data_IF_102380869842
#
_entry.id   IF_102380869842
#
_cell.length_a   1.000
_cell.length_b   1.000
_cell.length_c   1.000
_cell.angle_alpha   90.00
_cell.angle_beta   90.00
_cell.angle_gamma   90.00
#
_symmetry.space_group_name_H-M   'P 1'
#
loop_
_entity.id
_entity.type
_entity.pdbx_description
1 polymer ?
#
# COMPACT_ATOMS: atom_id res chain seq x y z
N UNK A 1 -8.17 -3.00 6.68
CA UNK A 1 -7.50 -2.32 5.71
C UNK A 1 -7.30 -1.02 5.71
N UNK A 2 -6.08 -0.64 5.84
CA UNK A 2 -5.98 0.83 6.04
C UNK A 2 -5.28 1.78 4.64
N UNK A 3 -5.62 3.18 4.31
CA UNK A 3 -5.35 3.65 4.00
C UNK A 3 -4.06 4.75 4.23
N UNK A 4 -3.41 4.94 2.96
CA UNK A 4 -2.23 6.12 3.45
C UNK A 4 -2.03 6.86 2.17
N UNK A 5 -1.81 8.26 2.34
CA UNK A 5 -1.78 9.22 1.06
C UNK A 5 -0.23 9.45 1.65
N UNK A 6 0.87 9.13 0.20
CA UNK A 6 1.90 9.43 0.68
C UNK A 6 2.73 10.40 -0.85
N UNK A 7 4.33 10.10 -0.82
CA UNK A 7 4.59 10.89 -2.03
C UNK A 7 5.75 9.34 -2.49
N UNK A 8 6.03 10.06 -3.81
CA UNK A 8 6.83 8.86 -4.63
C UNK A 8 8.07 8.69 -4.03
N UNK A 9 8.60 8.75 -2.68
CA UNK A 9 9.65 8.39 -2.18
C UNK A 9 9.35 7.54 -0.69
N UNK A 10 7.61 7.41 -0.77
CA UNK A 10 7.22 7.03 0.72
C UNK A 10 7.65 7.00 1.68
N UNK A 11 8.49 8.25 2.04
CA UNK A 11 8.79 8.75 3.47
C UNK A 11 7.68 9.24 4.17
N UNK A 12 6.86 8.07 5.16
CA UNK A 12 6.07 8.14 5.76
C UNK A 12 5.78 9.17 6.80
N UNK A 13 7.43 9.64 7.24
CA UNK A 13 7.63 10.45 8.36
C UNK A 13 7.42 12.12 7.99
N UNK A 14 8.45 12.34 6.65
CA UNK A 14 8.14 13.86 5.34
C UNK A 14 7.06 14.18 5.00
N UNK A 15 5.34 13.00 5.41
CA UNK A 15 4.46 13.48 4.78
C UNK A 15 3.41 13.76 5.39
N UNK A 16 2.60 15.14 5.75
CA UNK A 16 2.15 15.48 6.26
C UNK A 16 1.12 14.56 7.92
N UNK A 17 -0.13 14.94 8.41
CA UNK A 17 -0.43 14.94 9.15
C UNK A 17 -0.72 12.99 9.01
N UNK A 18 -1.56 12.88 8.38
CA UNK A 18 -2.49 11.49 8.36
C UNK A 18 -1.36 10.51 8.20
N UNK A 19 -0.21 11.12 7.47
CA UNK A 19 1.24 9.36 6.85
C UNK A 19 1.38 9.52 8.63
N UNK A 20 2.10 10.53 9.15
CA UNK A 20 3.35 10.88 10.40
C UNK A 20 1.98 9.46 11.51
N UNK A 21 0.91 10.00 11.75
CA UNK A 21 0.09 9.24 12.41
C UNK A 21 0.12 7.71 12.16
N UNK A 22 0.00 7.03 10.96
CA UNK A 22 -0.17 5.84 10.28
C UNK A 22 1.43 5.19 11.00
N UNK A 23 2.37 5.89 10.22
CA UNK A 23 3.52 5.67 11.44
C UNK A 23 3.95 5.41 12.64
N UNK A 24 3.47 6.17 12.97
CA UNK A 24 3.31 6.40 14.58
C UNK A 24 2.87 4.77 15.17
N UNK A 25 1.29 4.95 14.66
CA UNK A 25 0.34 3.83 15.11
C UNK A 25 0.90 2.25 14.93
N UNK A 26 1.46 1.99 12.95
CA UNK A 26 1.83 1.07 13.04
C UNK A 26 3.36 0.66 12.90
N UNK A 27 4.22 1.90 13.61
CA UNK A 27 5.73 1.48 13.61
C UNK A 27 6.25 1.34 12.99
N UNK A 28 7.83 2.05 13.31
CA UNK A 28 9.27 1.94 11.96
C UNK A 28 9.27 0.82 11.00
N UNK A 29 8.92 -0.63 11.35
CA UNK A 29 8.94 -1.67 10.40
C UNK A 29 8.23 -1.29 9.19
N UNK A 30 7.01 -0.84 8.93
CA UNK A 30 6.46 -0.19 7.81
C UNK A 30 6.92 0.68 7.27
N UNK A 31 8.01 1.46 7.65
CA UNK A 31 9.37 2.77 6.89
C UNK A 31 10.16 1.46 6.27
N UNK A 32 10.65 0.45 7.12
CA UNK A 32 11.77 -0.34 6.53
C UNK A 32 11.23 -1.35 5.17
N UNK A 33 9.92 -1.24 5.31
CA UNK A 33 9.18 -2.00 4.42
C UNK A 33 9.15 -1.68 2.95
N UNK A 34 8.92 -0.29 3.06
CA UNK A 34 8.48 0.80 2.28
C UNK A 34 10.40 0.71 1.82
N UNK A 35 11.03 1.17 2.27
CA UNK A 35 12.62 1.26 1.80
C UNK A 35 13.00 0.03 0.77
N UNK A 36 12.70 -1.05 1.52
CA UNK A 36 13.41 -2.41 0.92
C UNK A 36 12.54 -2.65 -0.70
N UNK A 37 10.98 -2.56 -0.19
CA UNK A 37 10.05 -2.83 -1.69
C UNK A 37 10.03 -2.02 -2.67
N UNK A 38 10.46 -0.71 -2.11
CA UNK A 38 10.19 0.62 -3.10
C UNK A 38 11.30 1.29 -3.62
N UNK A 39 12.71 0.70 -3.54
CA UNK A 39 13.91 1.43 -3.31
C UNK A 39 14.07 2.25 -4.70
N UNK A 40 13.41 2.37 -5.47
CA UNK A 40 13.81 3.36 -7.00
C UNK A 40 12.24 3.90 -6.76
N UNK A 41 11.05 4.78 -5.63
CA UNK A 41 10.14 5.48 -5.82
C UNK A 41 8.99 4.33 -6.45
N UNK A 42 7.67 5.20 -6.36
CA UNK A 42 6.64 5.05 -7.01
C UNK A 42 6.43 5.94 -7.86
N UNK A 43 5.42 5.89 -8.89
CA UNK A 43 4.57 7.00 -9.56
C UNK A 43 3.31 7.40 -9.44
N UNK A 44 3.27 8.52 -10.02
CA UNK A 44 1.78 9.09 -9.39
C UNK A 44 0.65 7.69 -10.01
N UNK A 45 0.06 7.51 -8.87
CA UNK A 45 -1.21 6.82 -9.14
C UNK A 45 -1.36 5.59 -8.87
N UNK A 46 0.21 4.87 -8.39
CA UNK A 46 0.41 3.64 -8.06
C UNK A 46 0.34 3.13 -6.72
N UNK A 47 -0.03 1.99 -6.16
CA UNK A 47 0.11 1.72 -4.74
C UNK A 47 1.25 0.66 -4.33
N UNK A 48 1.73 1.54 -3.12
CA UNK A 48 2.55 0.62 -2.45
C UNK A 48 2.23 0.01 -1.52
N UNK A 49 2.06 -1.07 -1.22
CA UNK A 49 1.65 -2.16 0.12
C UNK A 49 2.27 -2.64 0.99
N UNK A 50 2.11 -2.63 1.94
CA UNK A 50 2.92 -2.40 3.27
C UNK A 50 2.30 -4.20 4.05
N UNK A 51 2.87 -4.56 5.16
CA UNK A 51 2.20 -5.39 6.27
C UNK A 51 1.51 -4.05 7.41
N UNK A 52 0.62 -4.81 8.03
CA UNK A 52 0.35 -3.51 9.53
C UNK A 52 0.79 -3.17 10.36
N UNK A 53 2.02 -3.38 10.52
CA UNK A 53 3.01 -3.18 11.26
C UNK A 53 2.30 -3.69 12.95
N UNK A 54 1.90 -3.01 13.72
CA UNK A 54 1.19 -2.81 15.33
C UNK A 54 -0.38 -2.76 14.72
N UNK A 55 -0.56 -2.14 13.99
CA UNK A 55 -1.85 -2.15 13.72
C UNK A 55 -2.66 -3.32 13.61
N UNK A 56 -4.33 -3.50 13.53
CA UNK A 56 -5.29 -5.01 13.72
C UNK A 56 -5.55 -4.27 12.22
N UNK A 57 -5.15 -4.35 11.14
CA UNK A 57 -5.03 -4.16 9.90
C UNK A 57 -4.49 -5.74 9.20
N UNK A 58 -5.13 -5.81 8.02
CA UNK A 58 -4.36 -6.89 7.42
C UNK A 58 -2.89 -6.39 6.98
N UNK A 59 -3.44 -5.25 5.86
CA UNK A 59 -2.34 -4.33 4.79
C UNK A 59 -2.46 -2.93 5.02
N UNK A 60 -1.14 -2.20 4.91
CA UNK A 60 -1.72 -0.60 4.64
C UNK A 60 -1.10 -0.47 3.37
N UNK A 61 -2.13 0.46 2.38
CA UNK A 61 -2.13 0.68 1.29
C UNK A 61 -1.77 1.91 1.22
N UNK A 62 -0.59 2.30 0.90
CA UNK A 62 0.31 3.74 0.33
C UNK A 62 0.15 4.44 -1.12
N UNK A 63 -0.95 5.17 -1.22
CA UNK A 63 -1.05 5.70 -2.66
C UNK A 63 -0.29 7.03 -2.55
N UNK A 64 -0.03 6.92 -4.24
CA UNK A 64 0.90 8.39 -4.44
C UNK A 64 -0.07 9.12 -5.69
N UNK A 65 -0.59 9.92 -5.10
CA UNK A 65 -1.12 11.08 -6.03
C UNK A 65 -0.73 12.38 -6.18
N UNK A 66 -0.91 12.78 -7.71
CA UNK A 66 -0.15 13.45 -8.15
C UNK A 66 -1.20 15.09 -7.49
N UNK A 67 0.24 16.16 -7.35
CA UNK A 67 0.18 17.38 -7.16
C UNK A 67 -0.97 17.98 -8.21
N UNK A 68 -2.12 18.89 -7.64
CA UNK A 68 -2.88 19.53 -8.74
C UNK A 68 -2.32 20.26 -9.26
N UNK A 69 -3.15 20.06 -10.86
CA UNK A 69 -3.11 21.37 -11.86
C UNK A 69 -3.90 21.46 -12.73
N UNK A 70 -5.09 19.77 -13.15
CA UNK A 70 -5.80 19.59 -14.11
C UNK A 70 -6.65 18.44 -14.10
N UNK A 71 -8.05 18.66 -14.21
CA UNK A 71 -9.39 18.27 -13.15
C UNK A 71 -9.14 16.46 -14.40
N UNK A 72 -8.76 16.61 -15.55
CA UNK A 72 -9.02 15.36 -16.62
C UNK A 72 -7.66 14.69 -16.14
N UNK A 73 -6.78 15.09 -15.63
CA UNK A 73 -5.65 14.17 -15.10
C UNK A 73 -5.87 13.61 -13.71
N UNK A 74 -6.26 14.18 -12.68
CA UNK A 74 -6.64 13.53 -11.86
C UNK A 74 -8.09 12.40 -11.97
N UNK A 75 -8.81 12.43 -12.85
CA UNK A 75 -9.59 11.00 -12.98
C UNK A 75 -8.99 9.95 -13.18
N UNK A 76 -7.99 10.32 -14.12
CA UNK A 76 -7.07 8.71 -14.20
C UNK A 76 -6.07 8.50 -13.47
N UNK A 77 -5.63 9.57 -12.86
CA UNK A 77 -4.80 9.14 -11.79
C UNK A 77 -5.06 8.19 -10.37
N UNK A 78 -6.55 9.19 -10.19
CA UNK A 78 -7.29 8.08 -9.37
C UNK A 78 -7.64 6.83 -9.79
N UNK A 79 -8.44 6.57 -10.66
CA UNK A 79 -8.87 5.58 -11.57
C UNK A 79 -7.52 4.49 -11.47
N UNK A 80 -6.76 4.92 -11.97
CA UNK A 80 -5.49 4.06 -11.94
C UNK A 80 -5.05 3.77 -10.70
N UNK A 81 -4.81 4.37 -9.86
CA UNK A 81 -4.64 4.17 -8.08
C UNK A 81 -5.71 2.71 -7.78
N UNK A 82 -7.00 2.60 -7.91
CA UNK A 82 -8.49 2.37 -7.91
C UNK A 82 -7.98 1.05 -8.81
N UNK A 83 -7.41 1.18 -9.65
CA UNK A 83 -7.52 -0.52 -10.52
C UNK A 83 -6.83 -1.03 -9.87
N UNK A 84 -5.18 -0.77 -9.77
CA UNK A 84 -3.75 -1.22 -9.48
C UNK A 84 -4.20 -1.44 -7.92
N UNK A 85 -4.48 -0.95 -6.75
CA UNK A 85 -5.32 -1.69 -5.44
C UNK A 85 -6.22 -2.92 -5.96
N UNK A 86 -7.22 -2.79 -6.63
CA UNK A 86 -8.04 -3.92 -6.71
C UNK A 86 -7.13 -5.24 -7.06
N UNK A 87 -6.26 -4.80 -8.41
CA UNK A 87 -5.25 -6.05 -8.65
C UNK A 87 -4.47 -6.62 -7.63
N UNK A 88 -3.96 -5.79 -7.08
CA UNK A 88 -3.00 -6.00 -5.64
C UNK A 88 -3.94 -6.66 -4.66
N UNK A 89 -5.14 -6.52 -4.47
CA UNK A 89 -5.99 -6.94 -3.46
C UNK A 89 -6.28 -8.39 -3.99
N UNK A 90 -6.85 -8.19 -5.69
CA UNK A 90 -7.03 -9.50 -5.66
C UNK A 90 -6.36 -10.61 -6.08
N UNK A 91 -4.76 -10.31 -6.19
CA UNK A 91 -3.52 -11.35 -6.35
C UNK A 91 -2.93 -11.98 -5.26
N UNK A 92 -3.21 -11.12 -3.91
CA UNK A 92 -3.06 -11.19 -2.85
C UNK A 92 -3.99 -12.70 -1.92
N UNK A 93 -5.74 -11.88 -2.59
CA UNK A 93 -6.46 -13.40 -1.84
C UNK A 93 -6.17 -14.20 -3.09
N UNK A 94 -5.71 -14.63 -3.78
CA UNK A 94 -5.66 -15.71 -4.76
C UNK A 94 -4.44 -16.67 -4.18
N UNK A 95 -3.17 -15.90 -3.66
CA UNK A 95 -2.33 -16.45 -3.28
C UNK A 95 -2.61 -17.00 -1.57
N UNK A 96 -3.50 -16.01 -0.54
CA UNK A 96 -4.07 -16.68 0.41
C UNK A 96 -4.55 -17.91 0.02
N UNK A 97 -5.60 -18.29 -0.87
CA UNK A 97 -6.79 -19.31 -0.79
C UNK A 97 -5.89 -20.30 -1.45
N UNK A 98 -4.83 -19.80 -2.38
CA UNK A 98 -4.00 -21.23 -2.81
C UNK A 98 -2.84 -21.80 -1.09
N UNK A 99 -2.75 -21.07 -0.30
CA UNK A 99 -1.78 -21.21 0.88
C UNK A 99 -2.78 -21.82 1.25
N UNK A 100 -4.01 -21.77 1.79
CA UNK A 100 -5.00 -22.58 2.49
C UNK A 100 -5.53 -24.08 1.61
N UNK A 101 -4.94 -24.15 0.98
CA UNK A 101 -5.30 -25.63 0.18
C UNK A 101 -4.01 -26.32 0.50
N UNK A 102 -3.14 -25.66 -0.01
CA UNK A 102 -1.70 -26.59 0.17
C UNK A 102 -1.98 -27.16 1.79
N UNK A 103 -1.79 -25.79 2.78
CA UNK A 103 -1.96 -26.47 4.25
C UNK A 103 -2.73 -27.76 4.46
N UNK A 104 -4.50 -28.07 3.86
CA UNK A 104 -4.65 -28.93 3.82
C UNK A 104 -4.63 -29.93 3.03
N UNK A 105 -4.02 -29.81 2.33
CA UNK A 105 -3.07 -31.05 1.99
C UNK A 105 -1.84 -32.14 2.58
N UNK A 106 -1.81 -31.05 3.30
CA UNK A 106 -0.52 -31.88 4.23
C UNK A 106 -0.75 -31.92 5.65
N UNK A 107 -1.99 -32.34 6.12
CA UNK A 107 -2.98 -32.48 6.93
C UNK A 107 -3.48 -33.64 7.17
N UNK A 108 -2.84 -34.97 6.04
CA UNK A 108 -3.78 -35.96 5.49
C UNK A 108 -2.73 -37.41 5.44
#
# INVERSE_FOLDING_TARGET
MSVNTTNAELKLDKIGLSSQAILSAAGNSIQSECDVKYPFNINPGDVAITGPGYLEALNIFHIYLLHYNDSEDEKKVVAAARRRARLKGNEARGLMERMKYDTREHNY
#
